data_IF_057210442155
#
_entry.id   IF_057210442155
#
_cell.length_a   1.000
_cell.length_b   1.000
_cell.length_c   1.000
_cell.angle_alpha   90.00
_cell.angle_beta   90.00
_cell.angle_gamma   90.00
#
_symmetry.space_group_name_H-M   'P 1'
#
loop_
_entity.id
_entity.type
_entity.pdbx_description
1 polymer ?
#
# COMPACT_ATOMS: atom_id res chain seq x y z
N UNK A 1 1.66 52.72 -3.39
CA UNK A 1 0.01 52.43 -3.39
C UNK A 1 -0.12 52.42 -2.52
N UNK A 2 -1.07 52.25 -1.11
CA UNK A 2 -1.76 51.76 0.13
C UNK A 2 -2.00 50.84 -0.28
N UNK A 3 -1.96 50.15 0.78
CA UNK A 3 -1.93 48.42 1.06
C UNK A 3 -3.54 48.24 1.33
N UNK A 4 -4.40 47.23 0.46
CA UNK A 4 -5.52 46.94 1.04
C UNK A 4 -6.32 46.83 2.41
N UNK A 5 -7.10 47.61 3.18
CA UNK A 5 -7.31 46.82 4.32
C UNK A 5 -7.66 45.40 4.29
N UNK A 6 -6.40 44.43 5.40
CA UNK A 6 -6.78 42.85 5.47
C UNK A 6 -7.70 42.51 6.83
N UNK A 7 -8.20 41.44 6.42
CA UNK A 7 -9.40 40.93 6.83
C UNK A 7 -8.66 40.59 8.65
N UNK A 8 -9.57 41.23 9.79
CA UNK A 8 -9.15 40.83 11.17
C UNK A 8 -9.91 40.35 12.44
N UNK A 9 -10.66 39.54 11.63
CA UNK A 9 -11.93 38.65 12.26
C UNK A 9 -11.93 37.91 11.11
N UNK A 10 -12.21 36.27 11.91
CA UNK A 10 -12.90 35.06 11.53
C UNK A 10 -11.77 34.32 11.13
N UNK A 11 -10.77 34.83 11.26
CA UNK A 11 -9.25 33.76 10.65
C UNK A 11 -8.95 32.86 11.06
N UNK A 12 -9.62 32.01 12.17
CA UNK A 12 -10.10 31.01 12.74
C UNK A 12 -10.51 29.80 11.85
N UNK A 13 -12.18 30.66 11.49
CA UNK A 13 -13.14 29.82 10.87
C UNK A 13 -12.73 29.62 9.38
N UNK A 14 -11.71 30.54 8.63
CA UNK A 14 -11.34 30.47 7.35
C UNK A 14 -10.07 29.44 6.96
N UNK A 15 -9.23 29.43 8.09
CA UNK A 15 -8.08 28.28 8.32
C UNK A 15 -8.94 26.89 8.62
N UNK A 16 -9.88 27.03 9.47
CA UNK A 16 -10.45 25.44 9.51
C UNK A 16 -11.07 24.76 8.70
N UNK A 17 -11.75 25.77 7.79
CA UNK A 17 -12.17 25.13 6.36
C UNK A 17 -11.42 24.91 5.34
N UNK A 18 -10.30 25.72 5.05
CA UNK A 18 -9.41 25.33 4.23
C UNK A 18 -8.58 24.21 4.66
N UNK A 19 -8.28 24.10 5.65
CA UNK A 19 -7.27 22.81 6.57
C UNK A 19 -8.58 21.27 6.37
N UNK A 20 -9.77 22.02 6.84
CA UNK A 20 -10.76 20.23 6.50
C UNK A 20 -11.34 20.13 5.10
N UNK A 21 -11.00 20.84 4.24
CA UNK A 21 -10.62 20.05 2.88
C UNK A 21 -9.75 19.33 2.48
N UNK A 22 -8.53 20.20 3.26
CA UNK A 22 -7.34 19.46 2.48
C UNK A 22 -7.07 17.85 3.14
N UNK A 23 -7.42 17.84 4.68
CA UNK A 23 -7.23 16.59 5.04
C UNK A 23 -7.88 15.55 4.53
N UNK A 24 -9.09 16.29 3.98
CA UNK A 24 -9.64 15.20 3.37
C UNK A 24 -9.09 14.37 2.02
N UNK A 25 -8.68 15.35 1.24
CA UNK A 25 -8.21 15.15 -0.41
C UNK A 25 -6.68 14.32 0.36
N UNK A 26 -6.01 14.84 1.43
CA UNK A 26 -4.49 13.73 1.64
C UNK A 26 -5.18 12.61 2.00
N UNK A 27 -6.21 12.24 3.21
CA UNK A 27 -6.48 11.50 3.32
C UNK A 27 -6.71 10.20 2.40
N UNK A 28 -8.00 10.65 2.02
CA UNK A 28 -8.20 10.02 0.65
C UNK A 28 -7.55 9.78 -0.32
N UNK A 29 -6.43 10.63 -0.84
CA UNK A 29 -4.94 10.07 -1.80
C UNK A 29 -4.20 9.16 -0.76
N UNK A 30 -3.88 9.02 0.19
CA UNK A 30 -2.90 8.11 1.01
C UNK A 30 -3.53 6.63 0.71
N UNK A 31 -4.77 6.99 1.36
CA UNK A 31 -5.80 5.59 1.33
C UNK A 31 -5.91 4.94 -0.58
N UNK A 32 -5.66 5.76 -1.40
CA UNK A 32 -5.56 5.12 -2.60
C UNK A 32 -4.53 5.23 -3.39
N UNK A 33 -3.26 5.96 -2.89
CA UNK A 33 -2.09 5.43 -2.69
C UNK A 33 -1.57 4.12 -2.13
N UNK A 34 -1.94 3.78 -1.09
CA UNK A 34 -1.68 2.54 -0.66
C UNK A 34 -2.40 0.92 -1.28
N UNK A 35 -3.68 1.77 -1.46
CA UNK A 35 -4.33 0.70 -1.79
C UNK A 35 -3.21 -0.19 -3.44
N UNK A 36 -2.92 1.01 -4.03
CA UNK A 36 -2.57 0.82 -5.95
C UNK A 36 -1.56 0.28 -5.83
N UNK A 37 -0.63 0.84 -4.64
CA UNK A 37 0.79 0.63 -5.06
C UNK A 37 1.16 -0.02 -3.99
N UNK A 38 0.62 -0.52 -3.12
CA UNK A 38 1.25 -1.58 -1.98
C UNK A 38 0.25 -2.80 -2.30
N UNK A 39 -1.34 -2.67 -2.08
CA UNK A 39 -2.40 -3.73 -1.49
C UNK A 39 -2.16 -4.74 -2.71
N UNK A 40 -2.50 -4.20 -4.04
CA UNK A 40 -3.01 -4.36 -5.19
C UNK A 40 -1.89 -5.58 -5.69
N UNK A 41 -0.39 -4.63 -5.80
CA UNK A 41 0.35 -5.49 -6.50
C UNK A 41 0.96 -6.40 -5.94
N UNK A 42 0.57 -6.49 -4.34
CA UNK A 42 1.10 -7.68 -3.25
C UNK A 42 0.43 -9.08 -3.59
N UNK A 43 -1.26 -8.74 -3.72
CA UNK A 43 -2.00 -9.17 -3.94
C UNK A 43 -1.91 -10.43 -5.01
N UNK A 44 -1.83 -9.41 -6.19
CA UNK A 44 -1.42 -9.94 -7.62
C UNK A 44 -0.28 -10.86 -7.97
N UNK A 45 0.78 -10.20 -6.70
CA UNK A 45 2.12 -11.37 -6.81
C UNK A 45 1.46 -12.92 -6.29
N UNK A 46 1.38 -13.29 -5.42
CA UNK A 46 0.69 -14.11 -4.76
C UNK A 46 -0.12 -14.35 -5.22
N UNK A 47 -1.49 -14.06 -6.23
CA UNK A 47 -2.18 -15.40 -7.19
C UNK A 47 -1.26 -15.51 -8.03
N UNK A 48 -0.39 -14.49 -8.76
CA UNK A 48 0.90 -14.82 -9.95
C UNK A 48 1.30 -16.12 -9.76
N UNK A 49 1.70 -16.00 -8.42
CA UNK A 49 2.97 -17.10 -7.98
C UNK A 49 1.44 -18.61 -7.78
N UNK A 50 0.74 -18.80 -7.54
CA UNK A 50 -0.26 -19.45 -7.41
C UNK A 50 -1.34 -20.66 -8.55
N UNK A 51 -0.67 -19.41 -9.51
CA UNK A 51 -1.12 -19.74 -10.52
C UNK A 51 -0.11 -20.76 -11.73
N UNK A 52 1.01 -20.86 -11.19
CA UNK A 52 1.74 -21.69 -11.91
C UNK A 52 2.38 -22.67 -10.79
N UNK A 53 2.32 -22.90 -9.38
CA UNK A 53 2.57 -23.29 -8.28
C UNK A 53 2.74 -24.84 -9.00
N UNK A 54 3.60 -25.57 -8.76
CA UNK A 54 3.04 -27.17 -8.43
C UNK A 54 3.71 -27.35 -7.70
N UNK A 55 2.93 -28.01 -6.56
CA UNK A 55 3.49 -28.60 -5.17
C UNK A 55 4.68 -29.88 -5.33
N UNK A 56 4.39 -30.56 -6.25
CA UNK A 56 4.65 -31.74 -6.20
C UNK A 56 6.52 -31.23 -6.39
N UNK A 57 6.30 -30.74 -7.61
CA UNK A 57 7.52 -30.09 -8.13
C UNK A 57 8.67 -29.41 -7.30
N UNK A 58 7.92 -28.55 -6.26
CA UNK A 58 8.11 -27.67 -4.92
C UNK A 58 9.14 -28.51 -4.14
N UNK A 59 8.19 -29.39 -3.94
CA UNK A 59 8.65 -30.36 -2.92
C UNK A 59 9.83 -31.28 -3.94
N UNK A 60 9.64 -32.01 -4.44
CA UNK A 60 10.91 -32.71 -5.09
C UNK A 60 12.46 -31.80 -5.22
N UNK A 61 12.40 -30.49 -5.61
CA UNK A 61 13.04 -29.72 -5.64
C UNK A 61 13.64 -29.77 -3.92
N UNK A 62 12.99 -29.50 -2.87
CA UNK A 62 13.32 -28.94 -1.50
C UNK A 62 14.36 -30.44 -1.09
N UNK A 63 13.09 -31.76 -1.28
CA UNK A 63 13.53 -33.19 -1.01
C UNK A 63 15.09 -33.14 -1.86
N UNK A 64 15.98 -33.00 -3.23
CA UNK A 64 16.87 -33.18 -3.65
C UNK A 64 18.10 -32.08 -3.12
N UNK A 65 17.73 -31.00 -2.64
CA UNK A 65 18.17 -29.82 -1.95
C UNK A 65 18.84 -30.79 -0.28
N UNK A 66 18.07 -31.55 0.14
CA UNK A 66 18.60 -32.33 1.25
C UNK A 66 17.60 -31.66 2.20
N UNK A 67 16.85 -30.25 2.19
CA UNK A 67 16.42 -29.54 3.51
C UNK A 67 14.74 -30.32 4.42
N UNK A 68 14.77 -31.30 3.89
CA UNK A 68 13.59 -32.29 4.64
C UNK A 68 14.43 -33.61 5.56
N UNK A 69 13.57 -33.10 6.52
CA UNK A 69 14.55 -34.36 7.94
C UNK A 69 13.57 -35.25 7.73
N UNK A 70 11.86 -35.07 6.82
CA UNK A 70 11.64 -36.78 7.31
C UNK A 70 11.03 -37.48 5.86
N UNK A 71 12.10 -36.82 4.65
CA UNK A 71 12.46 -37.63 3.84
C UNK A 71 14.09 -37.27 3.18
N UNK A 72 14.42 -38.26 2.71
CA UNK A 72 16.06 -38.26 2.36
C UNK A 72 16.00 -37.64 0.74
N UNK A 73 16.79 -37.07 0.34
CA UNK A 73 17.09 -37.13 -0.63
C UNK A 73 17.27 -38.33 -2.06
N UNK A 74 16.38 -37.96 -3.20
CA UNK A 74 16.75 -39.27 -4.08
C UNK A 74 18.23 -38.89 -4.85
#
# INVERSE_FOLDING_TARGET
MAAAKPQLRGLLATSMKKHGIMTLIVGLGTAFSFKFLYADPKKQRYADFYKTYDADKAFQVMRNAGLLQSVGPE
#
